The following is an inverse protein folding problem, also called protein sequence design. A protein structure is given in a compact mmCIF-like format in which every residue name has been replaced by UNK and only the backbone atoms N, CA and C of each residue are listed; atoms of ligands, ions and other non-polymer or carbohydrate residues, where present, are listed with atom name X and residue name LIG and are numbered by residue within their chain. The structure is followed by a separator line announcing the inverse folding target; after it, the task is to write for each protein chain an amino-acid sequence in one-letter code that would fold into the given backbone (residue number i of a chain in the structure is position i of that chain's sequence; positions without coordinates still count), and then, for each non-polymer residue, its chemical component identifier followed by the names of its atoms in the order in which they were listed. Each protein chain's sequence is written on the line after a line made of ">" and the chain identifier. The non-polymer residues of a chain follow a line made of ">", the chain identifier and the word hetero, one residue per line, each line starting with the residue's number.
data_IF_711640750455
#
_entry.id   IF_711640750455
#
_cell.length_a   1.000
_cell.length_b   1.000
_cell.length_c   1.000
_cell.angle_alpha   90.00
_cell.angle_beta   90.00
_cell.angle_gamma   90.00
#
_symmetry.space_group_name_H-M   'P 1'
#
loop_
_entity.id
_entity.type
_entity.pdbx_description
1 polymer ?
#
# COMPACT_ATOMS: atom_id res chain seq x y z
N UNK A 1 -63.90 -5.09 -50.78
CA UNK A 1 -64.55 -4.83 -49.59
C UNK A 1 -64.18 -4.78 -48.43
N UNK A 2 -63.96 -3.72 -47.51
CA UNK A 2 -64.10 -3.53 -46.30
C UNK A 2 -63.15 -4.14 -45.75
N UNK A 3 -62.48 -3.18 -44.58
CA UNK A 3 -61.39 -3.56 -43.37
C UNK A 3 -62.26 -4.68 -42.30
N UNK A 4 -61.44 -5.18 -41.13
CA UNK A 4 -61.28 -4.67 -39.88
C UNK A 4 -60.25 -5.29 -39.05
N UNK A 5 -59.45 -4.35 -38.16
CA UNK A 5 -58.96 -5.14 -37.34
C UNK A 5 -59.42 -4.97 -35.79
N UNK A 6 -58.86 -6.31 -34.78
CA UNK A 6 -59.16 -5.75 -33.61
C UNK A 6 -57.28 -6.30 -32.82
N UNK A 7 -56.49 -5.40 -32.05
CA UNK A 7 -56.45 -4.86 -30.80
C UNK A 7 -56.62 -5.79 -29.67
N UNK A 8 -55.18 -6.49 -29.51
CA UNK A 8 -55.13 -6.20 -27.93
C UNK A 8 -53.61 -7.22 -27.64
N UNK A 9 -52.89 -6.51 -26.69
CA UNK A 9 -51.80 -6.86 -25.87
C UNK A 9 -51.44 -7.53 -25.27
N UNK A 10 -49.99 -7.65 -24.52
CA UNK A 10 -49.58 -8.48 -23.68
C UNK A 10 -49.54 -9.86 -23.75
N UNK A 11 -48.13 -10.48 -23.06
CA UNK A 11 -47.11 -10.09 -22.24
C UNK A 11 -45.41 -10.34 -22.56
N UNK A 12 -44.59 -9.61 -22.11
CA UNK A 12 -44.24 -9.42 -21.10
C UNK A 12 -43.14 -10.30 -21.01
N UNK A 13 -41.83 -10.13 -21.74
CA UNK A 13 -40.57 -11.28 -21.81
C UNK A 13 -39.22 -10.28 -20.77
N UNK A 14 -39.42 -10.83 -19.97
CA UNK A 14 -37.57 -10.59 -19.21
C UNK A 14 -36.99 -9.71 -19.18
N UNK A 15 -36.86 -8.73 -18.13
CA UNK A 15 -36.12 -7.78 -17.19
C UNK A 15 -34.63 -9.25 -17.09
N UNK A 16 -33.81 -8.43 -18.22
CA UNK A 16 -32.43 -8.50 -17.56
C UNK A 16 -31.38 -7.64 -17.61
N UNK A 17 -32.01 -5.95 -17.31
CA UNK A 17 -30.81 -5.24 -17.21
C UNK A 17 -30.56 -5.49 -15.61
N UNK A 18 -29.40 -6.32 -15.86
CA UNK A 18 -28.48 -6.35 -14.44
C UNK A 18 -28.26 -5.55 -14.14
N UNK A 19 -28.75 -4.75 -12.62
CA UNK A 19 -28.19 -4.07 -11.68
C UNK A 19 -26.84 -3.84 -11.93
N UNK A 20 -25.92 -3.00 -12.32
CA UNK A 20 -24.24 -2.89 -11.63
C UNK A 20 -25.02 -1.68 -10.59
N UNK A 21 -25.32 -2.66 -9.15
CA UNK A 21 -24.48 -2.42 -8.04
C UNK A 21 -23.17 -2.14 -8.30
N UNK A 22 -22.97 -0.38 -8.39
CA UNK A 22 -21.50 -0.02 -8.16
C UNK A 22 -21.81 0.50 -6.15
N UNK A 23 -21.72 -0.80 -5.85
CA UNK A 23 -21.13 -0.79 -4.39
C UNK A 23 -19.59 -0.74 -4.66
N UNK A 24 -18.77 0.26 -5.17
CA UNK A 24 -17.70 0.54 -5.37
C UNK A 24 -16.79 0.97 -3.88
N UNK A 25 -17.70 0.49 -3.14
CA UNK A 25 -16.64 0.76 -1.42
C UNK A 25 -16.82 -0.36 -0.54
N UNK A 26 -17.02 -1.81 -1.84
CA UNK A 26 -16.24 -2.85 -1.55
C UNK A 26 -15.09 -2.74 -0.60
N UNK A 27 -15.31 -2.94 0.91
CA UNK A 27 -14.60 -2.36 2.10
C UNK A 27 -13.39 -2.60 1.51
N UNK A 28 -12.82 -1.45 1.16
CA UNK A 28 -11.19 -1.32 0.99
C UNK A 28 -10.11 -2.09 1.73
N UNK A 29 -10.78 -1.89 3.15
CA UNK A 29 -9.62 -2.69 4.43
C UNK A 29 -10.38 -4.11 4.23
N UNK A 30 -11.03 -4.24 3.42
CA UNK A 30 -11.64 -5.63 2.83
C UNK A 30 -10.94 -6.85 2.58
N UNK A 31 -9.95 -5.74 1.80
CA UNK A 31 -9.39 -5.87 0.11
C UNK A 31 -7.81 -6.15 0.92
N UNK A 32 -7.23 -5.37 1.33
CA UNK A 32 -6.04 -4.55 1.89
C UNK A 32 -6.10 -4.24 3.44
N UNK A 33 -6.09 -5.31 4.35
CA UNK A 33 -6.28 -4.98 5.52
C UNK A 33 -4.80 -4.81 6.40
N UNK A 34 -3.88 -4.71 5.97
CA UNK A 34 -3.14 -3.92 6.49
C UNK A 34 -2.75 -2.71 6.18
N UNK A 35 -2.83 -2.28 4.80
CA UNK A 35 -3.62 -0.84 4.45
C UNK A 35 -4.21 -0.24 4.89
N UNK A 36 -5.51 -0.81 5.38
CA UNK A 36 -6.38 -0.83 5.82
C UNK A 36 -6.39 -0.07 7.82
N UNK A 37 -5.64 -1.18 8.12
CA UNK A 37 -4.89 -0.52 9.44
C UNK A 37 -3.76 0.61 9.72
N UNK A 38 -3.28 0.62 8.66
CA UNK A 38 -2.25 1.92 8.13
C UNK A 38 -2.97 3.09 8.37
N UNK A 39 -3.46 2.72 7.61
CA UNK A 39 -4.72 4.25 6.83
C UNK A 39 -5.75 4.79 8.66
N UNK A 40 -6.09 3.86 9.57
CA UNK A 40 -6.78 4.05 10.48
C UNK A 40 -5.84 4.49 12.00
N UNK A 41 -4.44 4.07 11.80
CA UNK A 41 -3.44 4.38 12.51
C UNK A 41 -3.78 3.16 13.84
N UNK A 42 -4.35 1.95 13.56
CA UNK A 42 -4.48 0.88 14.54
C UNK A 42 -3.36 -0.05 14.71
N UNK A 43 -2.50 0.42 15.67
CA UNK A 43 -1.34 -0.07 15.51
C UNK A 43 -1.64 -1.56 16.28
N UNK A 44 -2.61 -1.81 17.00
CA UNK A 44 -3.32 -3.54 17.38
C UNK A 44 -2.97 -4.13 16.17
N UNK A 45 -3.65 -3.70 15.41
CA UNK A 45 -4.19 -4.37 14.48
C UNK A 45 -3.26 -4.56 13.34
N UNK A 46 -2.45 -3.94 12.66
CA UNK A 46 -1.11 -3.58 12.31
C UNK A 46 -0.51 -4.43 12.83
N UNK A 47 0.02 -4.70 14.25
CA UNK A 47 0.88 -6.10 14.74
C UNK A 47 0.05 -7.39 14.51
N UNK A 48 -1.43 -7.15 14.98
CA UNK A 48 -1.91 -8.77 14.59
C UNK A 48 -1.50 -9.12 12.88
N UNK A 49 -1.86 -8.20 12.28
CA UNK A 49 -1.70 -9.08 10.83
C UNK A 49 -0.13 -8.87 10.56
N UNK A 50 0.38 -8.39 11.35
CA UNK A 50 1.89 -8.74 11.10
C UNK A 50 2.28 -10.05 11.34
N UNK A 51 1.79 -10.55 12.50
CA UNK A 51 2.18 -11.26 13.25
C UNK A 51 1.88 -12.88 12.63
N UNK A 52 0.76 -12.18 11.93
CA UNK A 52 0.30 -13.84 10.38
C UNK A 52 1.10 -13.74 9.29
N UNK A 53 2.25 -12.51 8.84
CA UNK A 53 2.53 -11.98 7.45
C UNK A 53 1.49 -11.66 6.61
N UNK A 54 0.05 -11.21 6.94
CA UNK A 54 -0.91 -10.89 6.20
C UNK A 54 -0.82 -9.36 5.64
N UNK A 55 -0.65 -9.37 4.31
CA UNK A 55 -0.82 -7.88 3.79
C UNK A 55 0.75 -7.21 3.80
N UNK A 56 1.56 -7.65 4.21
CA UNK A 56 3.19 -6.08 4.49
C UNK A 56 3.67 -5.89 3.29
N UNK A 57 3.11 -6.24 2.28
CA UNK A 57 3.64 -5.98 1.05
C UNK A 57 2.59 -5.40 0.34
N UNK A 58 1.44 -5.44 0.35
CA UNK A 58 0.38 -4.99 -0.51
C UNK A 58 0.33 -3.75 -1.20
N UNK A 59 0.07 -3.55 -2.57
CA UNK A 59 0.35 -2.64 -3.48
C UNK A 59 -1.08 -2.00 -3.72
N UNK A 60 -1.30 -0.88 -3.32
CA UNK A 60 -2.38 0.36 -3.59
C UNK A 60 -2.58 0.73 -4.97
N UNK A 61 -3.56 0.55 -5.39
CA UNK A 61 -3.77 0.52 -6.90
C UNK A 61 -3.40 1.43 -7.28
N UNK A 62 -3.88 3.41 -6.82
CA UNK A 62 -3.83 4.29 -7.33
C UNK A 62 -1.81 4.89 -7.58
N UNK A 63 -1.33 4.48 -6.71
CA UNK A 63 0.33 4.83 -6.92
C UNK A 63 1.21 3.08 -6.85
N UNK A 64 0.43 2.44 -6.42
CA UNK A 64 1.33 1.06 -6.02
C UNK A 64 2.34 1.47 -4.69
N UNK A 65 1.96 1.99 -3.85
CA UNK A 65 2.39 2.19 -2.54
C UNK A 65 2.32 0.79 -1.62
N UNK A 66 3.22 0.88 -0.54
CA UNK A 66 2.80 -0.49 0.26
C UNK A 66 2.26 0.20 1.78
N UNK A 67 1.97 -0.63 2.40
CA UNK A 67 1.82 -0.33 4.41
C UNK A 67 3.01 0.58 4.58
N UNK A 68 3.96 0.15 4.03
CA UNK A 68 5.36 0.78 4.49
C UNK A 68 5.98 2.13 4.32
N UNK A 69 5.53 2.25 3.51
CA UNK A 69 5.53 3.74 2.32
C UNK A 69 4.26 4.74 2.91
N UNK A 70 3.22 4.12 2.69
CA UNK A 70 1.67 4.94 3.72
C UNK A 70 2.22 5.41 5.25
N UNK A 71 2.60 4.23 5.85
CA UNK A 71 2.89 4.91 7.22
C UNK A 71 3.63 5.81 7.39
N UNK A 72 5.14 5.45 6.51
CA UNK A 72 6.15 6.75 6.31
C UNK A 72 6.21 8.12 6.05
N UNK A 73 5.36 8.33 5.37
CA UNK A 73 4.83 9.54 5.11
C UNK A 73 3.42 10.17 5.86
N UNK A 74 3.31 9.08 6.65
CA UNK A 74 2.29 9.75 7.56
C UNK A 74 2.79 9.91 8.99
N UNK A 75 4.06 9.67 9.24
CA UNK A 75 5.08 9.71 10.21
C UNK A 75 4.64 8.63 11.20
N UNK A 76 4.10 7.52 10.79
CA UNK A 76 3.46 6.29 11.92
C UNK A 76 5.21 5.37 12.06
N UNK A 77 5.73 5.97 12.33
CA UNK A 77 7.39 5.37 12.69
C UNK A 77 7.46 3.89 13.46
N UNK A 78 6.73 3.76 14.92
CA UNK A 78 6.32 2.76 15.34
C UNK A 78 5.52 1.63 14.47
N UNK A 79 4.53 2.13 13.60
CA UNK A 79 4.13 0.98 12.93
C UNK A 79 4.95 0.44 11.78
N UNK A 80 6.05 1.68 11.24
CA UNK A 80 6.91 0.79 10.24
C UNK A 80 7.91 0.15 10.86
N UNK A 81 8.34 0.10 12.19
CA UNK A 81 9.40 -0.68 12.96
C UNK A 81 8.59 -1.73 12.86
N UNK A 82 7.30 -2.38 13.69
CA UNK A 82 6.66 -3.10 13.24
C UNK A 82 6.46 -4.34 11.77
N UNK A 83 6.90 -3.62 10.82
CA UNK A 83 6.41 -4.15 9.40
C UNK A 83 7.63 -4.34 9.18
N UNK A 84 8.97 -3.71 9.12
CA UNK A 84 10.40 -4.10 8.86
C UNK A 84 10.71 -5.46 10.34
N UNK A 85 10.09 -5.07 11.43
CA UNK A 85 10.21 -6.47 12.17
C UNK A 85 9.75 -7.88 11.86
N UNK A 86 8.87 -7.53 10.68
CA UNK A 86 7.69 -9.08 10.35
C UNK A 86 8.13 -8.95 9.11
N UNK A 87 9.18 -8.35 8.55
CA UNK A 87 9.67 -9.06 7.34
C UNK A 87 9.17 -7.67 5.85
N UNK A 88 8.44 -7.01 6.17
CA UNK A 88 7.77 -6.21 4.99
C UNK A 88 9.12 -6.26 3.81
N UNK A 89 8.68 -5.72 3.07
CA UNK A 89 10.27 -5.49 1.90
C UNK A 89 10.40 -4.23 1.95
N UNK A 90 11.90 -3.68 2.69
CA UNK A 90 12.54 -2.52 2.97
C UNK A 90 12.95 -2.03 1.57
N UNK A 91 12.85 -2.39 0.52
CA UNK A 91 13.26 -2.38 -1.01
C UNK A 91 12.00 -1.65 -1.85
N UNK A 92 10.61 -2.06 -1.54
CA UNK A 92 9.72 -1.78 -2.19
C UNK A 92 10.05 -0.08 -2.49
N UNK A 93 9.51 0.64 -3.57
CA UNK A 93 9.04 1.87 -4.00
C UNK A 93 7.67 1.94 -4.54
N UNK A 94 7.13 2.84 -4.93
CA UNK A 94 5.85 3.51 -5.14
C UNK A 94 6.07 3.20 -6.76
N UNK A 95 4.84 3.68 -7.65
CA UNK A 95 5.05 4.06 -8.83
C UNK A 95 6.41 5.23 -9.30
N UNK A 96 6.19 6.03 -8.63
CA UNK A 96 7.37 7.09 -8.44
C UNK A 96 8.49 6.92 -8.12
N UNK A 97 9.00 5.99 -7.75
CA UNK A 97 10.54 5.48 -7.23
C UNK A 97 10.59 5.98 -6.19
N UNK A 98 9.57 6.26 -5.27
CA UNK A 98 9.29 6.71 -3.44
C UNK A 98 9.63 5.79 -2.32
N UNK A 99 10.59 5.61 -1.28
CA UNK A 99 10.77 4.36 -0.71
C UNK A 99 10.86 4.81 0.49
N UNK A 100 10.58 4.06 1.80
CA UNK A 100 10.30 4.38 2.48
C UNK A 100 11.46 4.83 3.37
N UNK A 101 12.57 4.71 3.09
CA UNK A 101 14.01 5.05 3.23
C UNK A 101 14.28 6.81 3.33
N UNK A 102 13.60 7.12 1.78
CA UNK A 102 13.67 8.69 1.57
C UNK A 102 12.93 9.62 2.53
N UNK A 103 11.59 8.56 3.07
CA UNK A 103 10.65 9.39 3.79
C UNK A 103 11.23 9.50 5.18
N UNK A 104 11.67 8.55 5.60
CA UNK A 104 12.76 8.21 6.74
C UNK A 104 13.75 9.55 7.05
N UNK A 105 14.55 9.67 5.99
CA UNK A 105 15.38 10.91 6.11
C UNK A 105 14.85 12.36 5.60
N UNK A 106 13.45 12.60 5.29
CA UNK A 106 12.90 14.00 5.07
C UNK A 106 12.05 14.13 6.09
N UNK A 107 12.01 13.15 7.20
CA UNK A 107 10.58 13.18 7.79
C UNK A 107 10.81 14.73 8.74
N UNK A 108 9.62 15.31 9.19
CA UNK A 108 9.90 16.56 10.18
C UNK A 108 9.05 16.35 11.45
N UNK A 109 9.44 15.31 12.17
CA UNK A 109 9.09 14.71 13.21
C UNK A 109 9.79 15.40 14.29
N UNK A 110 9.35 15.90 16.05
CA UNK A 110 9.63 16.17 17.14
C UNK A 110 11.22 15.29 17.15
N UNK A 111 12.40 15.94 17.18
CA UNK A 111 13.34 15.25 17.52
C UNK A 111 13.51 14.97 18.99
N UNK A 112 13.59 13.45 19.70
CA UNK A 112 14.01 13.03 20.34
C UNK A 112 12.19 12.17 20.91
N UNK A 113 10.84 12.58 20.04
CA UNK A 113 9.51 11.99 20.00
C UNK A 113 9.90 10.23 20.23
N UNK A 114 9.04 10.06 20.85
CA UNK A 114 8.85 8.36 20.53
C UNK A 114 8.52 7.67 18.69
N UNK A 115 8.20 8.58 18.12
CA UNK A 115 8.16 8.50 16.69
C UNK A 115 9.44 8.53 16.17
N UNK A 116 10.47 9.88 16.85
CA UNK A 116 11.76 9.76 16.30
C UNK A 116 12.63 8.65 16.74
N UNK A 117 12.73 8.60 18.12
CA UNK A 117 13.15 7.22 18.76
C UNK A 117 12.89 5.96 17.53
N UNK A 118 11.58 5.62 17.26
CA UNK A 118 11.35 4.41 16.41
C UNK A 118 11.86 4.71 15.02
N UNK A 119 11.49 5.95 14.12
CA UNK A 119 12.23 6.14 13.47
C UNK A 119 14.19 6.51 13.18
N UNK A 120 14.82 6.41 14.43
CA UNK A 120 16.22 5.77 14.27
C UNK A 120 15.93 4.80 14.40
N UNK A 121 15.43 3.85 14.92
CA UNK A 121 15.45 2.53 15.35
C UNK A 121 15.69 1.76 13.90
N UNK A 122 14.72 2.17 12.61
CA UNK A 122 14.39 1.65 11.66
C UNK A 122 15.52 2.22 10.68
N UNK A 123 15.60 3.42 10.82
CA UNK A 123 16.95 3.58 10.14
C UNK A 123 18.45 2.83 10.47
N UNK A 124 19.13 2.70 11.91
CA UNK A 124 19.72 1.61 11.93
C UNK A 124 19.60 0.34 11.49
N UNK A 125 17.98 -0.32 11.67
CA UNK A 125 17.74 -1.75 10.66
C UNK A 125 17.99 -1.90 9.45
N UNK A 126 17.87 -0.54 8.81
CA UNK A 126 18.10 -0.25 7.53
C UNK A 126 19.42 -0.96 6.75
N UNK A 127 20.13 0.19 7.75
CA UNK A 127 21.71 -0.14 7.25
C UNK A 127 22.57 -1.07 7.95
N UNK A 128 21.87 -1.76 8.73
CA UNK A 128 22.64 -2.99 8.95
C UNK A 128 22.02 -4.27 8.30
N UNK A 129 20.84 -3.88 7.56
CA UNK A 129 20.61 -4.86 6.15
C UNK A 129 21.21 -4.18 4.95
N UNK A 130 22.09 -2.98 5.03
CA UNK A 130 23.07 -2.90 4.03
C UNK A 130 22.07 -2.14 2.87
N UNK A 131 21.26 -1.22 3.41
CA UNK A 131 20.59 -0.38 2.57
C UNK A 131 21.49 1.39 2.80
N UNK A 132 21.25 1.94 1.19
CA UNK A 132 22.33 2.53 1.18
C UNK A 132 21.32 3.83 2.01
N UNK A 133 22.80 4.67 2.71
CA UNK A 133 22.60 6.34 3.02
C UNK A 133 23.84 7.13 2.61
N UNK A 134 23.13 8.15 2.20
CA UNK A 134 21.61 8.21 2.19
C UNK A 134 21.15 7.92 1.14
N UNK A 135 20.01 7.82 1.22
CA UNK A 135 18.81 6.77 0.24
C UNK A 135 19.34 7.34 -1.40
N UNK A 136 19.04 6.05 -2.36
CA UNK A 136 18.91 7.00 -3.68
C UNK A 136 17.22 7.68 -3.74
N UNK A 137 17.89 8.61 -4.59
CA UNK A 137 16.41 9.87 -4.72
C UNK A 137 15.40 8.76 -5.75
N UNK A 138 14.08 9.39 -6.12
CA UNK A 138 13.45 9.12 -6.75
C UNK A 138 13.64 8.63 -8.59
N UNK A 139 13.75 9.18 -9.21
CA UNK A 139 15.07 8.96 -10.58
C UNK A 139 16.13 8.08 -10.39
N UNK A 140 16.82 8.15 -9.14
CA UNK A 140 17.93 7.15 -9.36
C UNK A 140 17.06 5.20 -8.73
N UNK A 141 16.04 5.50 -8.33
CA UNK A 141 15.59 4.14 -7.87
C UNK A 141 15.12 3.78 -8.80
N UNK A 142 14.61 4.37 -9.71
CA UNK A 142 13.67 4.15 -10.99
C UNK A 142 14.61 3.24 -12.21
N UNK A 143 15.81 4.62 -12.54
CA UNK A 143 16.49 3.91 -13.44
C UNK A 143 17.17 2.61 -13.02
N UNK A 144 17.62 2.35 -11.34
CA UNK A 144 18.34 0.94 -11.04
C UNK A 144 17.22 -0.46 -11.28
N UNK A 145 16.06 0.24 -11.46
CA UNK A 145 14.75 -1.01 -11.83
C UNK A 145 15.37 -1.15 -12.92
N UNK A 146 15.27 -0.22 -13.75
CA UNK A 146 14.92 -0.19 -15.27
C UNK A 146 16.46 -0.61 -15.84
N UNK A 147 17.37 -0.88 -14.55
CA UNK A 147 18.60 -2.03 -15.34
C UNK A 147 18.29 -2.85 -14.37
N UNK A 148 17.18 -3.83 -13.99
CA UNK A 148 17.64 -4.41 -13.11
C UNK A 148 18.80 -4.81 -11.86
N UNK A 149 18.76 -3.57 -11.14
CA UNK A 149 19.46 -3.54 -10.47
C UNK A 149 18.84 -3.06 -8.94
N UNK A 150 18.06 -3.20 -9.25
CA UNK A 150 16.53 -2.79 -7.59
C UNK A 150 15.91 -4.00 -8.04
N UNK A 151 15.62 -4.11 -6.34
CA UNK A 151 16.32 -4.00 -5.21
C UNK A 151 18.04 -4.93 -5.81
N UNK A 152 18.75 -4.74 -4.83
CA UNK A 152 20.49 -5.27 -5.13
C UNK A 152 19.98 -6.85 -4.74
N UNK A 153 21.07 -7.16 -5.30
CA UNK A 153 21.05 -8.64 -5.82
C UNK A 153 21.21 -9.52 -4.12
N UNK A 154 21.92 -9.02 -3.35
CA UNK A 154 21.98 -9.34 -2.08
C UNK A 154 20.79 -8.86 -0.99
N UNK A 155 19.54 -8.55 -1.29
CA UNK A 155 18.50 -8.08 -0.93
C UNK A 155 17.17 -9.44 -1.14
N UNK A 156 17.70 -10.13 -2.03
CA UNK A 156 16.68 -11.16 -2.69
C UNK A 156 17.42 -12.87 -2.01
N UNK A 157 18.23 -12.33 -1.19
CA UNK A 157 18.66 -14.10 -0.41
C UNK A 157 18.27 -13.81 1.36
#
# INVERSE_FOLDING_TARGET
>A
MIRLLPITTLVGFALLAACFNEDASVNQAAIMPMLGAVMHSDTDEVRRLAEHGIGLDEREPADQSTPMIVASGSDQWPVVEILVDHGADIWAHDQFGVTMAQMAVTSRILPGSDEDKARLRVIEKLKARGYPFPPPNAERILSLEKDGKWPPLEATR
#
